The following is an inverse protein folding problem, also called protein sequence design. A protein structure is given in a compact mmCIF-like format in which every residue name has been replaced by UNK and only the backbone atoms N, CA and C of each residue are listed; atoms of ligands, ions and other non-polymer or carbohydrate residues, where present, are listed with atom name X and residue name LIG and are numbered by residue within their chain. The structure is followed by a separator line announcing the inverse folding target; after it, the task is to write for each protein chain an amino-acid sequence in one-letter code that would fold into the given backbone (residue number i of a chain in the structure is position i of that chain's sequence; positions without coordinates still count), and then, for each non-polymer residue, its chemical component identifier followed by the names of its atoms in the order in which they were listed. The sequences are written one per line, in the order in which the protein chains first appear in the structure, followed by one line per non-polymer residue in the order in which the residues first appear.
data_IF_345211716820
#
_entry.id   IF_345211716820
#
_cell.length_a   1.000
_cell.length_b   1.000
_cell.length_c   1.000
_cell.angle_alpha   90.00
_cell.angle_beta   90.00
_cell.angle_gamma   90.00
#
_symmetry.space_group_name_H-M   'P 1'
#
loop_
_entity.id
_entity.type
_entity.pdbx_description
1 polymer ?
#
# COMPACT_ATOMS: atom_id res chain seq x y z
N UNK A 1 -16.01 -4.97 10.32
CA UNK A 1 -15.21 -5.38 9.80
C UNK A 1 -15.81 -4.29 8.37
N UNK A 2 -14.74 -3.71 7.41
CA UNK A 2 -15.11 -3.21 6.29
C UNK A 2 -15.67 -4.52 5.25
N UNK A 3 -16.94 -4.65 4.42
CA UNK A 3 -17.01 -5.01 3.83
C UNK A 3 -16.86 -5.17 2.04
N UNK A 4 -16.26 -5.51 0.94
CA UNK A 4 -16.66 -5.53 -0.02
C UNK A 4 -16.47 -3.94 -1.31
N UNK A 5 -17.89 -3.45 -0.94
CA UNK A 5 -18.31 -2.47 -1.45
C UNK A 5 -17.49 -1.48 -0.61
N UNK A 6 -17.48 -0.91 0.66
CA UNK A 6 -16.51 -0.64 1.52
C UNK A 6 -15.10 -0.19 0.84
N UNK A 7 -14.10 -1.50 0.52
CA UNK A 7 -13.36 -1.48 0.34
C UNK A 7 -12.69 -0.92 -0.76
N UNK A 8 -14.20 -1.37 -1.90
CA UNK A 8 -13.98 0.11 -3.26
C UNK A 8 -13.81 1.04 -3.31
N UNK A 9 -14.87 1.52 -2.24
CA UNK A 9 -15.08 2.89 -1.83
C UNK A 9 -13.59 3.44 -1.35
N UNK A 10 -12.53 2.51 -0.68
CA UNK A 10 -11.53 3.08 0.15
C UNK A 10 -10.50 2.85 -1.33
N UNK A 11 -10.38 2.29 -1.79
CA UNK A 11 -9.54 1.73 -2.79
C UNK A 11 -9.61 2.77 -4.04
N UNK A 12 -10.86 3.80 -4.47
CA UNK A 12 -10.91 4.78 -5.23
C UNK A 12 -10.76 6.19 -5.00
N UNK A 13 -10.57 6.46 -3.65
CA UNK A 13 -10.33 7.65 -3.29
C UNK A 13 -8.72 6.98 -3.12
N UNK A 14 -8.02 6.26 -2.20
CA UNK A 14 -6.52 6.10 -2.09
C UNK A 14 -6.49 5.82 -3.68
N UNK A 15 -6.94 5.89 -4.65
CA UNK A 15 -6.07 5.71 -6.24
C UNK A 15 -6.23 7.32 -6.68
N UNK A 16 -7.13 8.10 -6.51
CA UNK A 16 -7.36 9.55 -6.21
C UNK A 16 -6.02 10.09 -5.44
N UNK A 17 -5.36 9.81 -4.90
CA UNK A 17 -4.30 10.72 -4.13
C UNK A 17 -3.12 10.24 -3.70
N UNK A 18 -3.32 9.30 -4.23
CA UNK A 18 -1.90 8.34 -3.56
C UNK A 18 -1.00 8.22 -4.95
N UNK A 19 -1.64 8.07 -5.72
CA UNK A 19 -1.08 7.15 -7.37
C UNK A 19 -0.04 8.86 -7.82
N UNK A 20 0.77 8.56 -8.09
CA UNK A 20 2.13 9.80 -8.54
C UNK A 20 2.55 10.30 -6.86
N UNK A 21 2.26 10.07 -5.53
CA UNK A 21 3.25 10.92 -4.43
C UNK A 21 4.51 9.46 -4.18
N UNK A 22 5.23 10.36 -3.55
CA UNK A 22 6.54 9.49 -3.09
C UNK A 22 6.51 9.53 -1.49
N UNK A 23 6.46 8.05 -0.61
CA UNK A 23 6.80 7.92 0.24
C UNK A 23 8.17 8.20 1.01
N UNK A 24 7.68 9.76 1.85
CA UNK A 24 9.06 10.16 2.31
C UNK A 24 9.38 9.81 3.47
N UNK A 25 8.66 9.54 4.49
CA UNK A 25 8.29 9.18 5.75
C UNK A 25 7.74 8.29 5.71
N UNK A 26 7.53 7.10 6.95
CA UNK A 26 7.01 6.03 7.58
C UNK A 26 7.03 5.86 9.13
N UNK A 27 6.18 5.61 9.90
CA UNK A 27 6.25 6.05 10.91
C UNK A 27 5.32 4.22 11.47
N UNK A 28 5.79 3.60 12.25
CA UNK A 28 5.35 2.48 12.73
C UNK A 28 4.89 2.58 14.53
N UNK A 29 3.27 2.86 14.37
CA UNK A 29 3.01 3.25 15.33
C UNK A 29 2.43 2.00 16.36
N UNK A 30 2.14 0.61 15.56
CA UNK A 30 2.24 -0.74 16.03
C UNK A 30 2.96 -1.59 15.98
N UNK A 31 3.59 -2.53 16.61
CA UNK A 31 4.70 -3.59 16.30
C UNK A 31 3.69 -4.48 15.66
N UNK A 32 2.88 -4.87 15.35
CA UNK A 32 1.98 -6.18 15.34
C UNK A 32 1.35 -5.50 13.56
N UNK A 33 1.51 -4.56 13.13
CA UNK A 33 0.82 -3.95 12.04
C UNK A 33 1.39 -4.39 10.94
N UNK A 34 2.77 -4.82 10.98
CA UNK A 34 3.98 -4.49 9.97
C UNK A 34 5.15 -5.58 10.01
N UNK A 35 4.35 -6.39 8.91
CA UNK A 35 5.33 -8.02 8.39
C UNK A 35 6.38 -7.73 7.16
N UNK A 36 7.20 -7.99 7.80
CA UNK A 36 8.44 -7.62 6.28
C UNK A 36 9.42 -6.37 6.75
N UNK A 37 10.27 -5.78 6.37
CA UNK A 37 11.38 -4.79 6.34
C UNK A 37 10.29 -3.38 5.57
N UNK A 38 10.04 -2.55 6.27
CA UNK A 38 9.84 -1.47 6.05
C UNK A 38 10.66 -0.39 5.45
N UNK A 39 11.58 -0.66 5.21
CA UNK A 39 12.88 -0.23 4.75
C UNK A 39 12.78 -0.03 2.94
N UNK A 40 12.25 -1.12 2.83
CA UNK A 40 12.12 -1.48 0.90
C UNK A 40 10.97 -0.99 0.77
N UNK A 41 10.08 -0.12 1.54
CA UNK A 41 8.98 0.70 1.17
C UNK A 41 9.36 2.25 0.68
N UNK A 42 10.20 2.52 1.96
CA UNK A 42 10.87 3.97 1.62
C UNK A 42 11.01 4.88 0.35
N UNK A 43 10.96 5.79 0.40
CA UNK A 43 11.14 6.78 -0.67
C UNK A 43 10.83 6.16 -1.98
N UNK A 44 9.72 4.93 -1.99
CA UNK A 44 9.15 4.73 -3.67
C UNK A 44 7.97 5.44 -3.40
N UNK A 45 7.64 5.64 -5.12
CA UNK A 45 6.76 6.16 -5.64
C UNK A 45 5.44 5.30 -5.79
N UNK A 46 4.19 5.69 -4.84
CA UNK A 46 3.10 4.95 -5.67
C UNK A 46 2.40 5.00 -6.87
N UNK A 47 2.33 3.78 -7.66
CA UNK A 47 2.05 3.67 -9.07
C UNK A 47 0.59 3.01 -9.30
N UNK A 48 0.40 2.47 -8.00
CA UNK A 48 -1.39 2.15 -8.07
C UNK A 48 -2.32 1.91 -6.79
N UNK A 49 -3.30 1.67 -6.79
CA UNK A 49 -4.09 1.37 -5.38
C UNK A 49 -5.34 -0.37 -6.27
N UNK A 50 -5.27 -1.42 -5.28
CA UNK A 50 -5.68 -2.31 -5.96
C UNK A 50 -6.22 -3.12 -5.06
N UNK A 51 -7.33 -3.96 -5.15
CA UNK A 51 -7.75 -4.63 -3.68
C UNK A 51 -7.67 -6.23 -4.14
N UNK A 52 -7.87 -7.24 -3.25
CA UNK A 52 -8.45 -8.89 -3.49
C UNK A 52 -8.72 -8.97 -2.72
N UNK A 53 -10.31 -9.04 -3.20
CA UNK A 53 -11.12 -9.11 -1.90
C UNK A 53 -11.53 -8.68 -1.01
N UNK A 54 -11.44 -8.20 0.47
CA UNK A 54 -11.19 -7.35 1.15
C UNK A 54 -9.91 -6.66 1.47
N UNK A 55 -8.78 -7.10 1.25
CA UNK A 55 -7.50 -6.90 1.01
C UNK A 55 -7.11 -5.78 0.08
N UNK A 56 -6.65 -4.75 0.90
CA UNK A 56 -5.60 -3.22 0.19
C UNK A 56 -4.70 -3.59 -0.60
N UNK A 57 -4.21 -3.33 -1.52
CA UNK A 57 -2.77 -3.57 -2.13
C UNK A 57 -2.41 -2.38 -2.39
N UNK A 58 -1.58 -1.62 -2.12
CA UNK A 58 -0.56 -0.39 -2.77
C UNK A 58 0.51 -0.75 -3.74
N UNK A 59 0.49 -0.59 -4.95
CA UNK A 59 1.40 -0.74 -5.85
C UNK A 59 2.91 0.62 -5.84
N UNK A 60 3.43 0.22 -5.67
CA UNK A 60 4.93 0.96 -5.56
C UNK A 60 5.91 0.45 -6.77
N UNK A 61 6.40 1.61 -6.82
CA UNK A 61 7.49 2.06 -8.00
C UNK A 61 8.91 0.83 -7.71
N UNK A 62 9.41 0.04 -8.58
CA UNK A 62 10.82 -0.65 -7.88
C UNK A 62 10.57 -2.18 -8.75
N UNK A 63 11.81 -2.53 -9.08
CA UNK A 63 11.72 -4.02 -9.31
C UNK A 63 11.03 -4.99 -8.42
N UNK A 64 10.23 -6.00 -8.26
CA UNK A 64 9.51 -7.15 -7.44
C UNK A 64 10.95 -8.26 -7.35
N UNK A 65 11.26 -7.88 -5.66
CA UNK A 65 12.68 -8.88 -5.53
C UNK A 65 11.69 -10.28 -5.78
N UNK A 66 12.91 -11.52 -6.05
CA UNK A 66 12.44 -12.86 -6.57
C UNK A 66 11.89 -13.33 -5.01
N UNK A 67 10.78 -14.00 -5.06
CA UNK A 67 10.62 -14.41 -3.91
C UNK A 67 11.43 -16.16 -3.65
N UNK A 68 12.53 -15.93 -2.47
CA UNK A 68 13.17 -17.47 -2.27
C UNK A 68 12.11 -18.09 -1.70
#
# INVERSE_FOLDING_TARGET
MPELPEIETVKLQLQKYLVGQKLVELERLHPKSVQGDILLVQSKKVTGVRRFGKMLVIDLAGRRLPRL
#
